data_IF_830683205411
#
_entry.id   IF_830683205411
#
_cell.length_a   1.000
_cell.length_b   1.000
_cell.length_c   1.000
_cell.angle_alpha   90.00
_cell.angle_beta   90.00
_cell.angle_gamma   90.00
#
_symmetry.space_group_name_H-M   'P 1'
#
loop_
_entity.id
_entity.type
_entity.pdbx_description
1 polymer ?
#
# COMPACT_ATOMS: atom_id res chain seq x y z
N UNK A 1 26.28 -12.75 16.12
CA UNK A 1 25.94 -13.02 16.48
C UNK A 1 24.08 -12.54 16.47
N UNK A 2 24.22 -11.52 17.74
CA UNK A 2 23.71 -11.05 18.23
C UNK A 2 22.50 -9.82 17.23
N UNK A 3 23.46 -9.33 16.25
CA UNK A 3 23.06 -8.27 15.12
C UNK A 3 21.91 -9.18 14.10
N UNK A 4 22.41 -10.79 13.77
CA UNK A 4 21.27 -11.36 12.77
C UNK A 4 20.18 -11.36 13.04
N UNK A 5 19.97 -11.84 14.39
CA UNK A 5 18.81 -12.04 15.27
C UNK A 5 17.91 -10.81 15.65
N UNK A 6 18.09 -10.05 15.46
CA UNK A 6 17.89 -8.50 15.40
C UNK A 6 17.64 -8.10 14.62
N UNK A 7 18.15 -8.51 12.90
CA UNK A 7 17.97 -8.28 11.78
C UNK A 7 16.73 -9.22 11.57
N UNK A 8 16.14 -10.54 12.27
CA UNK A 8 16.07 -11.51 11.54
C UNK A 8 14.28 -11.35 12.02
N UNK A 9 14.02 -10.36 13.67
CA UNK A 9 13.20 -10.21 13.57
C UNK A 9 11.82 -9.43 13.30
N UNK A 10 10.98 -10.08 12.82
CA UNK A 10 9.78 -9.26 12.42
C UNK A 10 9.08 -8.09 13.30
N UNK A 11 9.37 -8.38 14.91
CA UNK A 11 8.73 -7.45 16.01
C UNK A 11 10.32 -5.99 15.63
N UNK A 12 10.25 -4.94 15.17
CA UNK A 12 11.18 -3.96 14.66
C UNK A 12 11.23 -3.19 15.69
N UNK A 13 11.07 -3.18 17.01
CA UNK A 13 10.82 -1.82 18.12
C UNK A 13 10.79 -1.99 19.82
N UNK A 14 12.06 -2.40 20.08
CA UNK A 14 12.93 -1.47 20.41
C UNK A 14 14.26 -1.49 19.84
N UNK A 15 14.41 -3.20 19.09
CA UNK A 15 15.98 -3.10 19.55
C UNK A 15 17.23 -2.88 18.36
N UNK A 16 16.59 -2.23 17.56
CA UNK A 16 17.32 -1.75 16.34
C UNK A 16 18.41 -0.54 17.17
N UNK A 17 16.87 0.59 17.69
CA UNK A 17 17.92 1.73 18.34
C UNK A 17 18.73 1.10 19.58
N UNK A 18 18.72 0.69 19.94
CA UNK A 18 19.54 -0.28 21.08
C UNK A 18 20.52 -0.62 20.69
N UNK A 19 20.69 -1.34 19.24
CA UNK A 19 21.92 -1.74 18.73
C UNK A 19 22.90 -0.47 18.07
N UNK A 20 22.22 0.40 17.46
CA UNK A 20 22.86 1.48 16.76
C UNK A 20 23.40 2.28 18.19
N UNK A 21 22.83 2.34 19.42
CA UNK A 21 23.07 3.55 20.71
C UNK A 21 24.48 2.52 21.47
N UNK A 22 24.48 1.30 20.81
CA UNK A 22 25.83 0.24 21.52
C UNK A 22 26.95 0.73 20.44
N UNK A 23 26.42 0.60 18.92
CA UNK A 23 27.64 0.69 18.18
C UNK A 23 27.90 2.39 17.91
N UNK A 24 27.61 3.20 18.85
CA UNK A 24 27.84 4.54 19.04
C UNK A 24 27.24 5.36 17.37
N UNK A 25 26.46 4.97 16.83
CA UNK A 25 25.71 4.99 15.42
C UNK A 25 24.57 5.90 15.47
N UNK A 26 24.36 6.82 14.82
CA UNK A 26 22.96 7.27 14.73
C UNK A 26 21.77 6.58 13.69
N UNK A 27 20.72 6.09 14.83
CA UNK A 27 19.69 5.41 14.55
C UNK A 27 18.71 6.27 13.09
N UNK A 28 18.61 5.56 12.05
CA UNK A 28 17.94 6.45 10.72
C UNK A 28 16.89 5.49 11.12
N UNK A 29 15.32 6.20 10.81
CA UNK A 29 14.05 5.67 10.63
C UNK A 29 14.14 5.27 9.19
N UNK A 30 13.62 3.99 9.07
CA UNK A 30 13.29 3.48 7.58
C UNK A 30 12.14 4.18 7.10
N UNK A 31 12.38 5.03 5.33
CA UNK A 31 11.52 5.19 5.39
C UNK A 31 10.31 4.72 4.40
N UNK A 32 8.96 4.95 5.00
CA UNK A 32 7.95 4.81 4.98
C UNK A 32 7.20 5.30 3.14
N UNK A 33 7.30 4.03 2.40
CA UNK A 33 7.13 3.98 1.40
C UNK A 33 5.53 4.70 0.82
N UNK A 34 4.84 4.51 1.21
CA UNK A 34 3.33 4.83 1.40
C UNK A 34 3.15 6.43 2.46
N UNK A 35 4.38 6.57 2.93
CA UNK A 35 3.89 8.28 3.58
C UNK A 35 5.00 8.68 2.54
N UNK A 36 5.73 8.45 1.85
CA UNK A 36 6.35 9.30 0.66
C UNK A 36 5.48 9.51 -0.23
N UNK A 37 5.03 8.46 -1.13
CA UNK A 37 3.27 8.68 -1.95
C UNK A 37 2.65 9.42 -1.17
N UNK A 38 2.16 9.78 -0.56
CA UNK A 38 0.97 10.78 0.10
C UNK A 38 1.65 12.13 0.03
N UNK A 39 2.90 12.25 0.54
CA UNK A 39 3.78 13.50 0.46
C UNK A 39 3.75 14.26 -1.20
N UNK A 40 4.20 13.17 -1.66
CA UNK A 40 4.42 13.66 -3.35
C UNK A 40 3.27 13.82 -4.12
N UNK A 41 1.74 12.87 -3.60
CA UNK A 41 0.64 13.56 -4.37
C UNK A 41 -0.33 14.93 -3.97
N UNK A 42 0.20 14.98 -2.67
CA UNK A 42 -0.26 16.23 -1.65
C UNK A 42 0.55 17.24 -2.39
N UNK A 43 1.99 17.48 -2.94
CA UNK A 43 2.54 18.25 -3.29
C UNK A 43 2.54 18.47 -4.95
N UNK A 44 1.08 18.04 -5.66
CA UNK A 44 0.78 17.71 -6.83
C UNK A 44 1.30 16.82 -7.99
N UNK A 45 1.83 16.04 -7.09
CA UNK A 45 2.38 14.36 -8.66
C UNK A 45 1.09 13.95 -9.08
N UNK A 46 1.16 13.40 -10.42
CA UNK A 46 0.31 12.78 -11.32
C UNK A 46 0.36 10.95 -10.59
N UNK A 47 -0.25 10.67 -11.29
CA UNK A 47 -0.70 9.17 -11.29
C UNK A 47 0.99 8.66 -11.57
N UNK A 48 1.62 8.96 -12.45
CA UNK A 48 2.70 8.38 -13.21
C UNK A 48 3.92 8.17 -12.34
N UNK A 49 4.20 9.82 -12.06
CA UNK A 49 4.87 10.24 -10.89
C UNK A 49 4.84 9.38 -9.51
N UNK A 50 4.11 9.00 -9.02
CA UNK A 50 3.89 8.16 -8.14
C UNK A 50 3.76 6.95 -8.53
N UNK A 51 3.73 6.48 -9.40
CA UNK A 51 4.10 5.21 -9.83
C UNK A 51 5.54 5.13 -10.14
N UNK A 52 5.99 5.69 -10.88
CA UNK A 52 7.29 5.84 -10.83
C UNK A 52 8.20 6.03 -9.69
N UNK A 53 7.90 7.15 -8.74
CA UNK A 53 8.15 6.27 -7.23
C UNK A 53 8.29 5.47 -7.00
N UNK A 54 7.17 4.95 -6.67
CA UNK A 54 7.05 3.82 -5.96
C UNK A 54 7.58 2.50 -6.52
N UNK A 55 8.16 2.43 -7.73
CA UNK A 55 9.10 0.89 -8.93
C UNK A 55 10.15 1.27 -7.98
N UNK A 56 11.07 3.03 -8.19
CA UNK A 56 12.24 3.61 -7.87
C UNK A 56 11.79 2.90 -6.46
N UNK A 57 11.50 3.36 -5.68
CA UNK A 57 11.79 3.10 -3.82
C UNK A 57 11.51 1.67 -3.43
N UNK A 58 10.82 0.56 -4.25
CA UNK A 58 10.98 -0.57 -3.96
C UNK A 58 12.25 -1.38 -4.75
N UNK A 59 12.50 -1.14 -6.42
CA UNK A 59 13.76 -1.44 -6.08
C UNK A 59 14.70 -1.05 -5.02
N UNK A 60 14.66 0.54 -4.81
CA UNK A 60 16.33 -0.12 -3.52
C UNK A 60 15.95 -0.32 -2.28
N UNK A 61 14.66 -0.40 -1.94
CA UNK A 61 14.53 -1.78 -1.09
C UNK A 61 14.91 -3.07 -1.40
N UNK A 62 14.93 -3.54 -2.52
CA UNK A 62 15.61 -4.88 -2.40
C UNK A 62 16.82 -4.56 -2.04
N UNK A 63 17.47 -3.90 -2.42
CA UNK A 63 19.68 -3.64 -1.97
C UNK A 63 19.73 -3.19 -0.91
N UNK A 64 18.39 -2.39 -0.05
CA UNK A 64 18.78 -1.72 1.27
C UNK A 64 17.41 -1.76 2.01
N UNK A 65 17.36 -3.09 2.58
CA UNK A 65 15.68 -3.62 3.40
C UNK A 65 15.08 -2.90 3.94
N UNK A 66 16.29 -2.69 5.40
CA UNK A 66 16.29 -1.93 6.48
C UNK A 66 15.77 -0.61 6.17
N UNK A 67 16.20 0.01 5.22
CA UNK A 67 15.98 1.71 5.25
C UNK A 67 14.77 1.63 4.42
N UNK A 68 13.96 0.75 3.68
CA UNK A 68 12.31 0.76 3.48
C UNK A 68 11.39 -0.30 4.20
N UNK A 69 10.46 0.87 4.50
CA UNK A 69 8.88 0.04 4.91
C UNK A 69 8.05 0.46 3.46
N UNK A 70 7.46 -1.01 2.98
CA UNK A 70 6.62 -1.13 2.17
C UNK A 70 5.50 -2.00 2.76
N UNK A 71 4.40 -1.42 3.15
CA UNK A 71 2.84 -2.07 3.63
C UNK A 71 1.65 -2.01 2.67
N UNK A 72 0.97 -3.33 2.53
CA UNK A 72 -0.16 -3.39 1.97
C UNK A 72 -1.38 -2.37 2.25
N UNK A 73 -1.26 -2.79 3.78
CA UNK A 73 -2.49 -1.31 4.54
C UNK A 73 -2.35 -0.19 4.41
N UNK A 74 -0.51 0.08 4.41
CA UNK A 74 0.10 1.46 3.95
C UNK A 74 -0.22 1.95 2.61
N UNK A 75 -0.24 1.49 1.58
CA UNK A 75 -0.65 1.66 0.16
C UNK A 75 -2.37 1.49 0.10
N UNK A 76 -3.14 0.76 0.77
CA UNK A 76 -4.26 0.97 0.76
C UNK A 76 -4.90 2.22 1.83
N UNK A 77 -4.56 2.57 2.65
CA UNK A 77 -4.91 3.79 3.92
C UNK A 77 -4.52 5.07 2.97
N UNK A 78 -3.48 5.32 2.44
CA UNK A 78 -3.05 5.97 1.39
C UNK A 78 -3.79 6.68 -0.02
N UNK A 79 -4.52 5.39 -0.68
CA UNK A 79 -5.00 5.31 -1.39
C UNK A 79 -6.44 5.69 -1.07
N UNK A 80 -7.28 5.03 0.11
CA UNK A 80 -8.11 5.49 0.38
C UNK A 80 -8.43 7.76 0.84
N UNK A 81 -7.15 7.61 1.30
CA UNK A 81 -7.36 9.26 1.95
C UNK A 81 -7.20 10.03 0.73
N UNK A 82 -6.47 9.95 -0.31
CA UNK A 82 -6.35 10.79 -1.39
C UNK A 82 -7.85 10.57 -2.52
N UNK A 83 -8.52 8.88 -2.44
CA UNK A 83 -9.63 9.38 -2.78
C UNK A 83 -10.80 10.57 -2.37
N UNK A 84 -10.64 10.27 -0.76
CA UNK A 84 -11.11 11.51 -0.10
C UNK A 84 -10.76 12.64 -0.22
N UNK A 85 -9.93 12.74 -0.63
CA UNK A 85 -9.61 14.31 -0.87
C UNK A 85 -9.95 15.13 -2.96
N UNK A 86 -10.90 13.77 -3.81
CA UNK A 86 -11.32 14.18 -4.30
C UNK A 86 -10.65 14.38 -5.52
N UNK A 87 -10.12 15.95 -5.85
CA UNK A 87 -9.02 16.46 -6.77
C UNK A 87 -8.08 15.31 -7.18
N UNK A 88 -7.34 14.41 -6.20
CA UNK A 88 -6.70 13.40 -6.34
C UNK A 88 -7.14 11.97 -6.52
N UNK A 89 -8.04 11.71 -6.71
CA UNK A 89 -8.81 10.78 -7.04
C UNK A 89 -8.16 9.70 -7.90
N UNK A 90 -7.63 10.42 -9.01
CA UNK A 90 -6.63 9.50 -10.26
C UNK A 90 -5.12 8.97 -9.43
N UNK A 91 -5.00 9.89 -8.78
CA UNK A 91 -3.84 9.70 -8.07
C UNK A 91 -4.00 8.36 -6.56
N UNK A 92 -5.20 8.35 -6.19
CA UNK A 92 -5.36 7.79 -5.35
C UNK A 92 -5.94 6.37 -5.73
N UNK A 93 -6.49 5.94 -6.94
CA UNK A 93 -6.56 4.91 -7.61
C UNK A 93 -5.45 3.88 -8.02
N UNK A 94 -4.12 5.12 -8.61
CA UNK A 94 -2.99 4.69 -8.71
C UNK A 94 -2.18 4.08 -7.90
N UNK A 95 -2.78 4.63 -6.73
CA UNK A 95 -1.92 4.19 -5.16
C UNK A 95 -2.71 2.74 -4.83
N UNK A 96 -3.88 2.21 -5.19
CA UNK A 96 -4.30 1.41 -5.27
C UNK A 96 -4.12 0.19 -5.88
N UNK A 97 -4.17 0.50 -6.82
CA UNK A 97 -3.22 -0.53 -8.14
C UNK A 97 -1.68 -0.94 -7.72
N UNK A 98 -1.13 -0.39 -7.13
CA UNK A 98 -0.02 -0.13 -6.77
C UNK A 98 0.16 -1.50 -5.49
N UNK A 99 -0.93 -1.45 -4.81
CA UNK A 99 -1.63 -2.14 -3.98
C UNK A 99 -1.63 -3.42 -3.96
N UNK A 100 -2.64 -3.79 -5.07
CA UNK A 100 -2.85 -5.06 -5.40
C UNK A 100 -1.37 -5.47 -6.29
N UNK A 101 -0.91 -4.53 -6.86
CA UNK A 101 0.48 -5.36 -7.67
C UNK A 101 1.33 -5.72 -6.48
N UNK A 102 1.57 -5.10 -5.51
CA UNK A 102 2.53 -5.49 -3.97
C UNK A 102 1.93 -6.87 -3.51
N UNK A 103 0.75 -7.37 -3.60
CA UNK A 103 -0.17 -8.34 -3.06
C UNK A 103 -1.04 -9.24 -3.70
N UNK A 104 -0.90 -9.03 -5.01
CA UNK A 104 -1.79 -10.25 -6.08
C UNK A 104 -2.82 -10.78 -5.60
N UNK A 105 -2.61 -11.61 -4.14
CA UNK A 105 -3.57 -12.50 -3.67
C UNK A 105 -4.44 -11.73 -2.40
N UNK A 106 -4.52 -10.60 -2.13
CA UNK A 106 -4.95 -9.97 -1.22
C UNK A 106 -6.48 -9.58 -1.94
N UNK A 107 -7.73 -9.76 -0.93
CA UNK A 107 -8.81 -9.90 -1.53
C UNK A 107 -9.14 -8.18 -1.08
N UNK A 108 -8.50 -7.75 0.25
CA UNK A 108 -8.57 -6.56 0.79
C UNK A 108 -7.89 -5.11 -0.23
N UNK A 109 -6.66 -5.33 -0.84
CA UNK A 109 -6.28 -4.54 -2.05
C UNK A 109 -7.34 -4.32 -3.16
N UNK A 110 -7.62 -5.95 -3.26
CA UNK A 110 -8.99 -5.45 -4.78
C UNK A 110 -9.70 -5.07 -4.36
N UNK A 111 -10.24 -4.96 -2.81
CA UNK A 111 -11.82 -4.39 -2.84
C UNK A 111 -11.35 -3.23 -2.30
N UNK A 112 -10.20 -2.51 -1.54
CA UNK A 112 -9.71 -1.61 -1.58
C UNK A 112 -10.07 -0.38 -3.20
N UNK A 113 -9.38 -1.38 -3.92
CA UNK A 113 -9.24 -0.61 -5.43
C UNK A 113 -10.70 -0.84 -6.40
N UNK A 114 -11.67 -1.59 -5.99
CA UNK A 114 -13.10 -1.86 -6.62
C UNK A 114 -13.53 -0.66 -5.54
N UNK A 115 -13.22 -0.30 -4.60
CA UNK A 115 -14.09 0.88 -4.29
C UNK A 115 -13.64 2.37 -4.31
N UNK A 116 -12.46 2.29 -4.91
CA UNK A 116 -11.61 3.63 -5.37
C UNK A 116 -12.46 3.43 -7.00
N UNK A 117 -12.57 2.55 -7.79
CA UNK A 117 -13.42 2.61 -9.02
C UNK A 117 -14.98 3.35 -8.82
N UNK A 118 -15.79 2.63 -8.18
CA UNK A 118 -16.64 2.85 -7.63
C UNK A 118 -16.78 4.42 -7.41
N UNK A 119 -15.81 4.92 -6.26
CA UNK A 119 -15.90 6.28 -6.01
C UNK A 119 -15.77 7.35 -7.14
N UNK A 120 -14.79 7.14 -8.37
CA UNK A 120 -14.77 7.68 -9.52
C UNK A 120 -16.00 7.39 -10.85
N UNK A 121 -17.06 6.97 -10.39
CA UNK A 121 -17.96 6.46 -11.38
C UNK A 121 -16.93 5.26 -12.38
N UNK A 122 -16.22 4.66 -12.46
CA UNK A 122 -15.76 3.31 -13.26
C UNK A 122 -16.25 2.37 -13.14
N UNK A 123 -17.67 2.33 -12.87
CA UNK A 123 -18.63 0.54 -12.36
C UNK A 123 -18.08 -0.68 -12.86
N UNK A 124 -17.59 -0.68 -14.22
CA UNK A 124 -17.48 -1.65 -14.65
C UNK A 124 -15.82 -2.03 -13.95
N UNK A 125 -15.33 -1.64 -13.81
CA UNK A 125 -13.82 -1.67 -12.99
C UNK A 125 -14.22 -1.87 -12.09
N UNK A 126 -14.90 -1.60 -11.13
CA UNK A 126 -15.57 -1.96 -9.73
C UNK A 126 -15.69 -3.46 -9.50
N UNK A 127 -16.99 -3.88 -10.56
CA UNK A 127 -17.16 -5.28 -10.74
C UNK A 127 -16.35 -6.05 -10.95
N UNK A 128 -15.57 -5.94 -12.25
CA UNK A 128 -14.44 -6.73 -11.90
C UNK A 128 -13.18 -6.90 -10.98
N UNK A 129 -13.05 -5.92 -10.21
CA UNK A 129 -12.04 -6.45 -9.01
C UNK A 129 -12.99 -6.88 -7.71
N UNK A 130 -14.48 -6.75 -7.49
CA UNK A 130 -15.27 -7.23 -6.39
C UNK A 130 -14.99 -8.74 -7.00
N UNK A 131 -15.25 -9.18 -7.94
CA UNK A 131 -15.35 -10.60 -8.05
C UNK A 131 -14.05 -11.49 -8.23
N UNK A 132 -12.90 -10.65 -8.43
CA UNK A 132 -11.28 -10.87 -7.96
C UNK A 132 -11.32 -11.39 -6.62
N UNK A 133 -11.93 -9.97 -5.65
CA UNK A 133 -11.80 -10.39 -4.19
C UNK A 133 -12.25 -11.65 -3.67
N UNK A 134 -13.49 -11.54 -3.97
CA UNK A 134 -14.15 -12.66 -3.97
C UNK A 134 -13.91 -14.02 -4.07
N UNK A 135 -13.06 -14.48 -5.89
CA UNK A 135 -12.50 -15.21 -5.67
C UNK A 135 -11.35 -15.87 -4.79
N UNK A 136 -10.63 -14.47 -4.46
CA UNK A 136 -9.92 -15.06 -3.80
C UNK A 136 -10.17 -15.31 -2.06
N UNK A 137 -11.28 -14.75 -1.06
CA UNK A 137 -11.88 -14.92 -0.38
C UNK A 137 -12.95 -14.72 -0.56
N UNK A 138 -13.98 -15.94 -0.76
CA UNK A 138 -15.46 -15.98 -0.78
C UNK A 138 -16.15 -15.92 1.02
N UNK A 139 -15.61 -16.03 1.77
CA UNK A 139 -15.88 -16.17 3.28
C UNK A 139 -15.62 -14.64 3.86
N UNK A 140 -14.69 -13.72 3.33
CA UNK A 140 -14.82 -12.32 3.87
C UNK A 140 -15.44 -11.23 3.12
N UNK A 141 -15.44 -11.84 1.56
CA UNK A 141 -15.70 -10.61 0.62
C UNK A 141 -17.15 -10.17 0.90
N UNK A 142 -18.04 -11.08 1.96
CA UNK A 142 -18.92 -10.88 1.69
C UNK A 142 -19.59 -9.27 1.54
N UNK A 143 -19.37 -8.54 1.75
CA UNK A 143 -19.23 -6.93 1.40
C UNK A 143 -19.63 -6.93 0.00
N UNK A 144 -18.62 -7.34 -0.60
CA UNK A 144 -18.23 -7.30 -2.18
C UNK A 144 -19.43 -8.20 -2.74
N UNK A 145 -19.70 -9.47 -2.23
CA UNK A 145 -21.19 -9.80 -3.27
C UNK A 145 -22.59 -9.41 -2.60
N UNK A 146 -22.52 -8.09 -1.61
CA UNK A 146 -23.74 -7.42 -1.57
C UNK A 146 -23.75 -5.96 -2.40
N UNK A 147 -22.32 -5.59 -2.91
CA UNK A 147 -22.39 -4.60 -3.75
C UNK A 147 -22.57 -5.49 -5.18
N UNK A 148 -21.86 -6.83 -5.50
CA UNK A 148 -22.94 -6.98 -6.88
C UNK A 148 -24.27 -7.47 -6.63
N UNK A 149 -24.50 -7.76 -5.61
CA UNK A 149 -26.09 -8.28 -5.72
C UNK A 149 -26.90 -6.90 -5.77
N UNK A 150 -26.53 -5.97 -5.67
CA UNK A 150 -27.47 -4.33 -5.72
C UNK A 150 -27.71 -3.83 -7.27
N UNK A 151 -26.54 -4.30 -8.11
CA UNK A 151 -26.66 -3.86 -9.67
C UNK A 151 -27.19 -5.27 -10.43
N UNK A 152 -27.83 -5.77 -10.00
CA UNK A 152 -28.31 -7.06 -10.92
C UNK A 152 -29.97 -6.17 -10.99
#
# INVERSE_FOLDING_TARGET
>A
MIVQLANDSRQEFPFRKLVHAWLNEPYRYPVSIPSRLLAVARSGADADSVKRLYHRLTHDAVARPADFVVSEAGLISVGQVLLKEGARSTVGLAVLELAVERSPGSYRAREALAAGYEKVGKTDRAMAEYREALRLSPQLAKISASKLERRR
#
